data_IF_637582454454
#
_entry.id   IF_637582454454
#
_cell.length_a   1.000
_cell.length_b   1.000
_cell.length_c   1.000
_cell.angle_alpha   90.00
_cell.angle_beta   90.00
_cell.angle_gamma   90.00
#
_symmetry.space_group_name_H-M   'P 1'
#
loop_
_entity.id
_entity.type
_entity.pdbx_description
1 polymer ?
#
# COMPACT_ATOMS: atom_id res chain seq x y z
N UNK A 1 0.51 6.18 0.91
CA UNK A 1 2.25 7.82 1.15
C UNK A 1 3.55 6.79 1.55
N UNK A 2 2.89 5.85 2.86
CA UNK A 2 3.77 5.35 3.48
C UNK A 2 4.58 4.29 2.28
N UNK A 3 3.71 3.68 1.85
CA UNK A 3 3.64 2.44 1.23
C UNK A 3 3.42 0.88 2.05
N UNK A 4 2.93 0.99 2.81
CA UNK A 4 3.20 0.04 3.83
C UNK A 4 1.38 -0.42 4.49
N UNK A 5 0.65 -0.84 4.08
CA UNK A 5 -0.51 -0.88 4.49
C UNK A 5 -1.00 -1.00 6.03
N UNK A 6 -2.00 -0.74 6.42
CA UNK A 6 -2.51 -1.03 8.09
C UNK A 6 -3.28 -1.05 8.11
N UNK A 7 -3.62 -2.07 9.17
CA UNK A 7 -4.68 -3.32 9.46
C UNK A 7 -5.98 -2.49 10.40
N UNK A 8 -6.25 -1.33 10.29
CA UNK A 8 -6.83 -0.59 10.88
C UNK A 8 -8.47 0.17 10.37
N UNK A 9 -8.88 -1.05 9.05
CA UNK A 9 -10.35 -0.06 8.18
C UNK A 9 -11.15 -0.38 9.93
N UNK A 10 -11.83 0.39 9.25
CA UNK A 10 -13.32 0.53 10.53
C UNK A 10 -14.08 1.43 9.70
N UNK A 11 -15.54 1.26 10.32
CA UNK A 11 -16.36 2.36 9.95
C UNK A 11 -16.30 3.29 11.19
N UNK A 12 -16.38 4.90 11.06
CA UNK A 12 -16.00 5.68 11.59
C UNK A 12 -17.85 6.29 12.58
N UNK A 13 -17.97 6.64 13.69
CA UNK A 13 -19.25 6.70 14.16
C UNK A 13 -20.22 7.58 13.31
N UNK A 14 -20.14 8.08 12.24
CA UNK A 14 -20.59 8.75 11.21
C UNK A 14 -21.07 8.25 10.27
N UNK A 15 -20.31 7.11 10.03
CA UNK A 15 -20.74 6.07 8.90
C UNK A 15 -19.73 6.01 7.79
N UNK A 16 -18.86 7.12 8.13
CA UNK A 16 -17.50 6.87 6.63
C UNK A 16 -16.26 5.57 7.22
N UNK A 17 -16.30 5.21 5.89
CA UNK A 17 -15.13 4.15 6.20
C UNK A 17 -13.97 4.74 5.94
N UNK A 18 -12.92 4.11 6.84
CA UNK A 18 -11.47 4.56 7.06
C UNK A 18 -10.32 3.40 7.42
N UNK A 19 -9.46 3.72 6.74
CA UNK A 19 -8.11 2.66 6.80
C UNK A 19 -6.75 4.29 6.84
N UNK A 20 -6.03 3.92 7.41
CA UNK A 20 -4.85 4.76 7.46
C UNK A 20 -3.96 5.03 6.12
N UNK A 21 -3.72 4.26 5.70
CA UNK A 21 -2.90 3.92 4.62
C UNK A 21 -2.81 2.00 3.72
N UNK A 22 -3.48 2.67 2.64
CA UNK A 22 -3.52 1.64 1.63
C UNK A 22 -3.11 0.42 1.45
N UNK A 23 -1.29 0.92 1.42
CA UNK A 23 -0.17 0.39 1.08
C UNK A 23 0.20 0.97 -0.72
N UNK A 24 0.82 -0.48 -0.95
CA UNK A 24 1.64 0.03 -2.31
C UNK A 24 0.82 -1.06 -3.60
N UNK A 25 0.99 -0.33 -4.30
CA UNK A 25 1.03 -1.53 -5.83
C UNK A 25 1.82 -1.69 -6.09
N UNK A 26 2.95 -3.05 -6.01
CA UNK A 26 4.56 -2.82 -6.10
C UNK A 26 5.26 -3.94 -5.51
N UNK A 27 6.43 -3.67 -6.22
CA UNK A 27 7.35 -5.19 -5.87
C UNK A 27 7.79 -5.39 -3.78
N UNK A 28 7.32 -6.69 -4.06
CA UNK A 28 7.26 -7.20 -2.28
C UNK A 28 8.92 -7.34 -2.02
N UNK A 29 9.89 -7.50 -2.49
CA UNK A 29 11.22 -7.40 -2.30
C UNK A 29 12.28 -6.36 -2.41
N UNK A 30 12.09 -5.08 -2.08
CA UNK A 30 11.98 -3.76 -2.15
C UNK A 30 12.23 -2.91 -1.28
N UNK A 31 12.25 -1.49 -1.00
CA UNK A 31 12.36 -0.43 -0.26
C UNK A 31 10.95 0.44 -1.10
N UNK A 32 9.66 -0.29 -0.26
CA UNK A 32 9.08 0.93 -0.97
C UNK A 32 8.54 1.03 -2.47
N UNK A 33 9.24 0.24 -3.02
CA UNK A 33 8.85 -0.18 -4.36
C UNK A 33 10.27 0.43 -5.23
N UNK A 34 11.29 0.94 -4.92
CA UNK A 34 12.77 0.90 -5.82
C UNK A 34 13.80 0.02 -5.04
N UNK A 35 14.59 -0.37 -5.95
CA UNK A 35 15.57 -1.12 -5.63
C UNK A 35 16.65 -1.39 -4.13
N UNK A 36 16.87 -2.46 -3.66
CA UNK A 36 17.50 -2.11 -2.38
C UNK A 36 18.53 -1.19 -2.43
N UNK A 37 19.31 -1.27 -3.17
CA UNK A 37 20.99 -0.97 -2.97
C UNK A 37 20.66 0.68 -3.26
N UNK A 38 20.27 1.08 -3.98
CA UNK A 38 19.95 2.57 -4.14
C UNK A 38 19.54 3.63 -2.88
N UNK A 39 18.46 2.83 -2.12
CA UNK A 39 17.95 3.47 -0.78
C UNK A 39 18.51 3.01 0.50
N UNK A 40 19.59 1.48 0.07
CA UNK A 40 20.17 1.56 1.44
C UNK A 40 21.51 2.25 1.64
N UNK A 41 22.30 2.63 0.41
CA UNK A 41 23.69 3.09 0.29
C UNK A 41 23.28 4.68 0.59
N UNK A 42 22.08 5.08 0.85
CA UNK A 42 22.01 6.64 1.38
C UNK A 42 21.75 6.39 2.97
N UNK A 43 21.34 5.02 3.57
CA UNK A 43 21.25 5.16 5.04
C UNK A 43 22.42 4.58 5.60
N UNK A 44 23.41 3.72 4.86
CA UNK A 44 24.79 3.79 4.61
C UNK A 44 25.78 4.45 4.94
N UNK A 45 26.15 5.23 3.57
CA UNK A 45 27.05 6.10 3.51
C UNK A 45 26.69 7.56 3.26
N UNK A 46 25.69 8.03 3.30
CA UNK A 46 25.00 9.42 2.78
C UNK A 46 25.03 9.89 1.81
N UNK A 47 26.01 9.19 0.66
CA UNK A 47 25.78 9.24 -0.55
C UNK A 47 24.59 9.00 -1.29
N UNK A 48 23.61 9.75 -2.56
CA UNK A 48 22.33 9.30 -3.31
C UNK A 48 23.10 8.67 -3.83
N UNK A 49 22.36 7.30 -4.44
CA UNK A 49 22.71 6.93 -5.72
C UNK A 49 20.90 6.61 -6.40
N UNK A 50 21.02 6.58 -7.66
CA UNK A 50 19.86 6.60 -8.09
C UNK A 50 18.95 5.58 -7.80
N UNK A 51 18.04 5.66 -7.22
CA UNK A 51 16.50 4.68 -7.05
C UNK A 51 16.41 4.56 -8.15
N UNK A 52 16.05 2.89 -8.11
CA UNK A 52 15.28 2.38 -9.48
C UNK A 52 13.82 1.64 -9.17
N UNK A 53 12.83 1.93 -9.95
CA UNK A 53 11.32 0.87 -9.59
C UNK A 53 11.74 -0.33 -9.71
N UNK A 54 11.57 -1.37 -9.35
CA UNK A 54 11.62 -2.60 -9.32
C UNK A 54 10.40 -3.33 -10.46
N UNK A 55 10.61 -3.66 -11.30
CA UNK A 55 9.88 -3.68 -12.46
C UNK A 55 9.54 -5.23 -12.55
N UNK A 56 9.83 -6.10 -11.98
CA UNK A 56 9.57 -7.54 -12.13
C UNK A 56 9.94 -8.50 -11.12
N UNK A 57 9.13 -9.38 -10.66
CA UNK A 57 9.00 -10.90 -9.65
C UNK A 57 7.94 -10.46 -9.00
N UNK A 58 7.46 -10.81 -8.12
CA UNK A 58 6.66 -10.54 -7.29
C UNK A 58 6.45 -9.75 -6.75
N UNK A 59 5.13 -9.12 -6.98
CA UNK A 59 4.08 -7.64 -6.65
C UNK A 59 3.16 -8.04 -5.67
N UNK A 60 2.51 -7.10 -4.86
CA UNK A 60 1.63 -6.86 -4.07
C UNK A 60 0.61 -6.04 -4.51
N UNK A 61 -0.57 -5.74 -4.84
CA UNK A 61 -1.64 -4.95 -5.15
C UNK A 61 -2.57 -5.07 -3.79
N UNK A 62 -2.07 -4.26 -3.26
CA UNK A 62 -2.73 -3.85 -2.15
C UNK A 62 -4.03 -2.63 -2.35
N UNK A 63 -5.56 -3.74 -1.54
CA UNK A 63 -6.52 -3.06 -2.06
C UNK A 63 -7.73 -3.47 -1.01
N UNK A 64 -8.85 -2.15 -0.70
CA UNK A 64 -9.65 -2.40 0.21
C UNK A 64 -10.92 -2.99 -1.15
N UNK A 65 -11.58 -3.13 -0.75
CA UNK A 65 -13.11 -3.65 -1.17
C UNK A 65 -14.17 -2.74 0.02
N UNK A 66 -14.85 -1.84 -0.42
CA UNK A 66 -16.02 -0.68 0.29
C UNK A 66 -17.11 -1.09 -0.28
N UNK A 67 -17.79 -1.48 0.63
CA UNK A 67 -19.26 -1.58 0.35
C UNK A 67 -20.21 -0.16 0.75
N UNK A 68 -20.95 0.64 0.07
CA UNK A 68 -21.24 1.46 0.39
C UNK A 68 -23.03 1.64 0.26
N UNK A 69 -23.99 2.01 0.75
CA UNK A 69 -25.48 2.02 0.58
C UNK A 69 -25.80 3.88 -0.47
N UNK A 70 -26.31 3.03 -1.43
CA UNK A 70 -26.08 4.09 -2.39
C UNK A 70 -27.63 5.32 -1.97
N UNK A 71 -28.13 4.21 -1.03
CA UNK A 71 -29.25 5.89 -0.43
C UNK A 71 -28.65 6.80 0.44
N UNK A 72 -28.04 6.32 1.35
CA UNK A 72 -27.34 7.25 2.86
C UNK A 72 -26.35 7.71 2.17
N UNK A 73 -25.66 6.74 1.80
CA UNK A 73 -23.82 7.11 1.09
C UNK A 73 -22.95 6.51 2.18
N UNK A 74 -23.72 5.69 2.90
CA UNK A 74 -22.66 5.36 4.35
C UNK A 74 -22.08 4.31 4.00
N UNK A 75 -20.99 3.58 4.42
CA UNK A 75 -20.25 2.58 4.65
C UNK A 75 -20.97 1.40 5.47
N UNK A 76 -21.16 0.24 4.42
CA UNK A 76 -21.78 -1.28 5.28
C UNK A 76 -20.78 -1.71 5.31
N UNK A 77 -19.42 -1.54 4.91
CA UNK A 77 -18.15 -2.90 5.12
C UNK A 77 -17.15 -1.74 4.46
N UNK A 78 -15.83 -2.20 4.93
CA UNK A 78 -14.74 -2.22 4.49
C UNK A 78 -13.67 -3.50 4.82
N UNK A 79 -13.33 -3.65 3.64
CA UNK A 79 -12.15 -4.61 4.24
C UNK A 79 -11.20 -5.17 2.94
N UNK A 80 -10.09 -5.15 3.74
CA UNK A 80 -8.71 -5.83 2.33
C UNK A 80 -8.81 -7.11 1.84
N UNK A 81 -8.84 -6.62 0.05
CA UNK A 81 -8.76 -7.41 -0.46
C UNK A 81 -7.01 -7.32 -1.24
N UNK A 82 -6.06 -7.41 -0.67
CA UNK A 82 -4.89 -7.67 -0.94
C UNK A 82 -4.62 -8.98 -1.52
N UNK A 83 -3.30 -8.76 -2.97
CA UNK A 83 -3.45 -10.00 -3.70
C UNK A 83 -1.30 -10.36 -3.85
N UNK A 84 -1.28 -10.73 -4.26
CA UNK A 84 0.13 -11.29 -4.91
C UNK A 84 0.09 -11.84 -6.35
N UNK A 85 0.88 -10.52 -7.16
CA UNK A 85 0.96 -11.09 -9.06
C UNK A 85 2.36 -11.56 -9.00
N UNK A 86 2.27 -12.02 -9.90
CA UNK A 86 4.11 -12.28 -11.06
C UNK A 86 3.91 -11.43 -12.04
N UNK A 87 5.03 -10.48 -12.30
CA UNK A 87 5.22 -9.43 -13.29
C UNK A 87 6.71 -10.08 -13.71
#
# INVERSE_FOLDING_TARGET
HTHVPTSDCKILPEGTGFVSDLGMVGAVDSILGVNVEGSLARFLTGYRQRMEPVRSGTMNFNSVLIDVDASTGLTNSIERVDRQIEI
#
